data_IF_954364110145
#
_entry.id   IF_954364110145
#
_cell.length_a   1.000
_cell.length_b   1.000
_cell.length_c   1.000
_cell.angle_alpha   90.00
_cell.angle_beta   90.00
_cell.angle_gamma   90.00
#
_symmetry.space_group_name_H-M   'P 1'
#
loop_
_entity.id
_entity.type
_entity.pdbx_description
1 polymer ?
#
# COMPACT_ATOMS: atom_id res chain seq x y z
N UNK A 1 -9.82 1.46 12.32
CA UNK A 1 -9.56 1.70 11.22
C UNK A 1 -9.00 2.71 10.40
N UNK A 2 -8.54 3.37 10.88
CA UNK A 2 -8.50 4.81 9.96
C UNK A 2 -6.31 4.81 9.27
N UNK A 3 -6.00 4.14 10.30
CA UNK A 3 -4.01 4.21 9.63
C UNK A 3 -3.90 3.73 8.23
N UNK A 4 -4.19 2.37 8.20
CA UNK A 4 -4.35 1.29 7.18
C UNK A 4 -5.01 2.19 5.97
N UNK A 5 -5.93 1.96 6.24
CA UNK A 5 -7.21 3.15 4.91
C UNK A 5 -6.40 4.49 4.36
N UNK A 6 -6.05 5.22 5.92
CA UNK A 6 -5.39 6.37 5.30
C UNK A 6 -4.33 6.31 4.28
N UNK A 7 -3.35 5.23 4.72
CA UNK A 7 -2.26 4.73 4.07
C UNK A 7 -2.71 4.54 2.55
N UNK A 8 -3.75 3.37 2.39
CA UNK A 8 -4.14 3.03 1.14
C UNK A 8 -4.45 4.21 0.23
N UNK A 9 -5.33 4.97 0.89
CA UNK A 9 -5.70 5.59 -0.01
C UNK A 9 -4.56 7.11 -0.27
N UNK A 10 -3.54 7.31 0.61
CA UNK A 10 -2.52 7.95 -0.20
C UNK A 10 -1.68 7.22 -1.19
N UNK A 11 -1.21 6.26 -1.39
CA UNK A 11 -0.95 5.28 -2.37
C UNK A 11 -1.97 5.39 -3.13
N UNK A 12 -3.05 5.12 -3.64
CA UNK A 12 -3.75 4.82 -4.62
C UNK A 12 -3.72 5.76 -5.66
N UNK A 13 -3.26 7.26 -4.98
CA UNK A 13 -3.18 9.14 -5.51
C UNK A 13 -1.68 9.13 -6.53
N UNK A 14 -0.88 7.63 -5.83
CA UNK A 14 0.16 8.03 -6.67
C UNK A 14 0.39 7.13 -8.03
N UNK A 15 0.00 7.78 -9.12
CA UNK A 15 -0.09 6.72 -10.35
C UNK A 15 0.90 6.34 -10.90
N UNK A 16 2.22 6.24 -10.59
CA UNK A 16 3.46 5.80 -10.82
C UNK A 16 3.69 3.72 -9.80
N UNK A 17 3.31 4.37 -8.73
CA UNK A 17 2.87 3.13 -7.65
C UNK A 17 1.90 2.50 -7.94
N UNK A 18 0.67 3.01 -9.08
CA UNK A 18 -0.36 2.11 -9.15
C UNK A 18 -0.40 1.36 -10.51
N UNK A 19 0.67 1.80 -11.42
CA UNK A 19 0.62 1.62 -12.82
C UNK A 19 1.65 0.93 -12.74
N UNK A 20 2.41 0.59 -11.69
CA UNK A 20 3.45 -0.96 -11.12
C UNK A 20 2.17 -2.27 -10.25
N UNK A 21 1.61 -1.55 -9.13
CA UNK A 21 0.88 -2.46 -8.45
C UNK A 21 0.03 -3.53 -9.66
N UNK A 22 -0.63 -2.39 -10.50
CA UNK A 22 -1.57 -2.98 -11.83
C UNK A 22 -0.82 -3.80 -13.05
N UNK A 23 0.32 -3.57 -13.23
CA UNK A 23 1.16 -4.19 -14.34
C UNK A 23 1.97 -5.40 -13.93
N UNK A 24 2.33 -5.37 -12.58
CA UNK A 24 3.52 -6.47 -12.22
C UNK A 24 3.35 -7.15 -11.89
N UNK A 25 3.98 -9.00 -11.36
CA UNK A 25 3.28 -9.47 -10.56
C UNK A 25 3.90 -9.11 -9.13
N UNK A 26 3.40 -9.72 -7.64
CA UNK A 26 3.26 -9.16 -6.61
C UNK A 26 4.70 -9.12 -6.26
N UNK A 27 5.92 -10.11 -6.82
CA UNK A 27 7.12 -10.19 -6.26
C UNK A 27 8.01 -9.10 -6.36
N UNK A 28 7.78 -8.75 -7.87
CA UNK A 28 8.14 -7.63 -8.64
C UNK A 28 7.50 -6.81 -7.91
N UNK A 29 6.23 -6.45 -7.68
CA UNK A 29 6.39 -4.95 -6.77
C UNK A 29 6.63 -4.67 -5.33
N UNK A 30 6.91 -5.59 -4.75
CA UNK A 30 7.46 -5.61 -3.21
C UNK A 30 9.32 -5.81 -3.45
N UNK A 31 9.50 -6.10 -4.64
CA UNK A 31 11.18 -5.36 -5.19
C UNK A 31 10.95 -4.04 -5.96
N UNK A 32 9.96 -3.46 -6.06
CA UNK A 32 9.98 -2.28 -6.24
C UNK A 32 9.59 -0.77 -5.83
N UNK A 33 8.67 -0.17 -6.56
CA UNK A 33 8.45 1.36 -5.85
C UNK A 33 7.44 1.21 -4.71
N UNK A 34 6.81 -0.07 -4.40
CA UNK A 34 5.36 0.04 -3.62
C UNK A 34 5.81 -0.16 -1.90
N UNK A 35 7.04 -0.45 -1.56
CA UNK A 35 7.85 -0.40 -0.39
C UNK A 35 7.70 0.53 -0.08
N UNK A 36 8.98 1.07 -0.77
CA UNK A 36 9.40 2.32 -0.34
C UNK A 36 8.73 3.55 -0.05
N UNK A 37 7.57 3.71 -0.87
CA UNK A 37 6.81 4.57 -1.17
C UNK A 37 5.63 4.25 -0.04
N UNK A 38 4.76 3.01 0.45
CA UNK A 38 4.27 2.43 1.90
C UNK A 38 5.56 3.56 3.00
N UNK A 39 6.67 3.52 3.17
CA UNK A 39 7.83 3.61 4.48
C UNK A 39 7.52 5.46 4.08
N UNK A 40 7.41 6.36 3.02
CA UNK A 40 7.68 7.35 3.09
C UNK A 40 6.09 7.90 3.25
N UNK A 41 4.84 7.32 3.40
CA UNK A 41 3.79 7.68 3.87
C UNK A 41 3.45 7.46 4.79
N UNK A 42 3.89 6.16 5.87
CA UNK A 42 3.98 6.29 6.94
C UNK A 42 4.82 7.22 7.63
N UNK A 43 6.06 7.52 7.51
CA UNK A 43 6.72 8.50 7.72
C UNK A 43 6.26 9.80 7.69
N UNK A 44 5.31 10.34 6.92
CA UNK A 44 4.66 11.59 6.86
C UNK A 44 3.71 11.55 7.84
N UNK A 45 3.15 10.90 8.02
CA UNK A 45 1.46 10.00 9.24
C UNK A 45 2.16 10.01 10.46
N UNK A 46 3.20 10.32 10.83
CA UNK A 46 4.29 9.77 12.28
C UNK A 46 3.36 11.13 13.07
N UNK A 47 2.98 12.53 12.45
CA UNK A 47 2.78 13.58 12.99
C UNK A 47 1.22 13.82 13.53
N UNK A 48 0.72 12.57 13.04
CA UNK A 48 -0.75 12.41 13.45
C UNK A 48 -1.12 10.80 14.12
N UNK A 49 0.00 10.20 13.68
CA UNK A 49 -0.60 8.30 13.96
C UNK A 49 1.18 8.01 14.73
N UNK A 50 1.80 8.69 15.36
CA UNK A 50 3.11 8.20 15.74
C UNK A 50 3.08 6.65 16.45
N UNK A 51 2.89 6.38 17.04
CA UNK A 51 2.32 4.58 18.04
C UNK A 51 2.36 3.82 16.83
N UNK A 52 1.94 4.01 15.85
CA UNK A 52 1.51 3.07 15.15
C UNK A 52 2.39 3.14 13.29
N UNK A 53 2.86 4.27 13.53
CA UNK A 53 3.97 4.16 12.78
C UNK A 53 5.04 3.66 13.16
N UNK A 54 5.53 4.43 14.09
CA UNK A 54 6.47 3.62 15.24
C UNK A 54 6.56 2.07 15.52
N UNK A 55 5.45 1.27 15.35
CA UNK A 55 5.50 -0.05 15.15
C UNK A 55 5.83 -0.65 14.48
N UNK A 56 5.31 0.50 12.71
CA UNK A 56 5.35 0.16 11.60
C UNK A 56 7.33 -0.06 11.39
N UNK A 57 7.57 0.87 11.52
CA UNK A 57 8.95 1.39 11.14
C UNK A 57 10.37 0.53 12.24
N UNK A 58 9.17 -0.01 13.35
CA UNK A 58 10.25 -0.87 14.30
C UNK A 58 11.63 -1.66 13.91
N UNK A 59 11.05 -2.23 12.77
CA UNK A 59 11.93 -3.18 12.21
C UNK A 59 11.70 -3.64 10.40
N UNK A 60 12.75 -3.91 9.69
CA UNK A 60 12.56 -4.01 8.17
C UNK A 60 11.12 -5.26 7.99
N UNK A 61 11.37 -6.44 8.83
CA UNK A 61 10.47 -7.13 8.70
C UNK A 61 8.77 -6.76 8.70
N UNK A 62 9.14 -5.75 9.83
CA UNK A 62 7.34 -5.37 10.39
C UNK A 62 6.96 -4.58 9.01
N UNK A 63 7.81 -3.71 8.49
CA UNK A 63 7.57 -2.52 7.42
C UNK A 63 7.41 -3.44 6.36
N UNK A 64 8.26 -4.76 6.30
CA UNK A 64 7.93 -5.44 4.90
C UNK A 64 6.60 -6.31 4.90
N UNK A 65 6.17 -7.02 5.91
CA UNK A 65 4.96 -7.33 6.03
C UNK A 65 3.77 -5.97 6.00
N UNK A 66 3.52 -5.00 6.42
CA UNK A 66 2.72 -4.10 6.24
C UNK A 66 2.62 -3.42 4.84
N UNK A 67 3.75 -3.52 4.28
CA UNK A 67 3.66 -3.07 2.65
C UNK A 67 3.10 -3.96 2.01
N UNK A 68 3.16 -5.71 2.23
CA UNK A 68 1.91 -6.65 1.72
C UNK A 68 0.79 -6.12 1.98
N UNK A 69 0.38 -5.81 3.38
CA UNK A 69 -1.16 -5.78 4.03
C UNK A 69 -1.53 -4.63 2.56
N UNK A 70 -0.66 -3.29 2.65
CA UNK A 70 -1.44 -1.95 2.06
C UNK A 70 -1.40 -2.83 0.46
N UNK A 71 -0.26 -3.93 -0.14
CA UNK A 71 -0.35 -4.00 -1.82
C UNK A 71 -1.73 -4.46 -1.67
N UNK A 72 -2.10 -6.25 -0.97
CA UNK A 72 -3.83 -6.22 -0.64
C UNK A 72 -4.89 -5.65 -0.88
N UNK A 73 -4.83 -4.46 -0.27
CA UNK A 73 -5.51 -3.45 -0.05
C UNK A 73 -6.11 -2.91 -1.42
N UNK A 74 -4.80 -2.64 -2.02
CA UNK A 74 -4.68 -1.74 -3.38
C UNK A 74 -5.36 -2.96 -4.55
N UNK A 75 -4.88 -4.57 -4.30
CA UNK A 75 -5.34 -5.23 -5.49
C UNK A 75 -6.64 -5.94 -5.24
N UNK A 76 -7.55 -5.80 -3.60
CA UNK A 76 -8.66 -6.01 -3.86
C UNK A 76 -9.88 -5.36 -4.11
N UNK A 77 -9.41 -3.92 -4.14
CA UNK A 77 -10.79 -2.90 -5.01
C UNK A 77 -10.92 -3.04 -6.27
N UNK A 78 -9.26 -3.16 -7.03
CA UNK A 78 -8.95 -3.80 -8.20
C UNK A 78 -9.87 -4.80 -8.79
N UNK A 79 -10.17 -6.07 -8.03
CA UNK A 79 -10.41 -7.04 -8.27
C UNK A 79 -12.02 -6.81 -8.78
N UNK A 80 -12.71 -5.94 -7.32
CA UNK A 80 -13.98 -5.63 -7.40
C UNK A 80 -14.27 -5.11 -8.78
N UNK A 81 -13.77 -3.70 -9.40
CA UNK A 81 -13.67 -3.22 -10.36
C UNK A 81 -13.98 -4.03 -11.61
N UNK A 82 -12.76 -4.97 -11.55
CA UNK A 82 -12.34 -5.78 -12.66
C UNK A 82 -13.95 -6.46 -13.11
N UNK A 83 -14.15 -6.79 -12.10
CA UNK A 83 -15.95 -7.68 -11.64
C UNK A 83 -16.90 -7.15 -12.12
N UNK A 84 -17.13 -5.77 -11.99
CA UNK A 84 -18.08 -5.25 -12.34
C UNK A 84 -18.60 -4.83 -13.67
N UNK A 85 -17.18 -4.64 -14.17
CA UNK A 85 -17.17 -4.63 -15.86
C UNK A 85 -17.19 -6.29 -16.72
N UNK A 86 -16.60 -6.95 -15.76
CA UNK A 86 -17.58 -8.64 -16.61
C UNK A 86 -18.89 -9.15 -16.67
N UNK A 87 -20.13 -7.83 -16.77
CA UNK A 87 -21.21 -7.71 -16.38
C UNK A 87 -21.95 -6.56 -17.49
N UNK A 88 -21.43 -6.39 -18.18
CA UNK A 88 -21.21 -5.07 -19.49
C UNK A 88 -20.95 -6.06 -20.32
#
# INVERSE_FOLDING_TARGET
MHFLTGIAQRIRRQEDVMAQVNSQPADQVMHGLLPRRVLDTVLDAMTDHEKLSLEVLDNEVKSRVFAWVIYKMLTTVGEQAVRCLDWL
#
